data_IF_078007329326
#
_entry.id   IF_078007329326
#
_cell.length_a   1.000
_cell.length_b   1.000
_cell.length_c   1.000
_cell.angle_alpha   90.00
_cell.angle_beta   90.00
_cell.angle_gamma   90.00
#
_symmetry.space_group_name_H-M   'P 1'
#
loop_
_entity.id
_entity.type
_entity.pdbx_description
1 polymer ?
#
# COMPACT_ATOMS: atom_id res chain seq x y z
N UNK A 1 4.65 18.27 21.31
CA UNK A 1 3.45 17.70 20.07
C UNK A 1 3.51 16.28 19.93
N UNK A 2 2.87 14.79 20.54
CA UNK A 2 3.30 13.79 20.01
C UNK A 2 2.64 13.66 18.82
N UNK A 3 2.99 13.25 17.40
CA UNK A 3 2.54 13.07 16.41
C UNK A 3 1.94 11.29 16.27
N UNK A 4 0.94 11.30 16.07
CA UNK A 4 0.28 9.44 16.30
C UNK A 4 -0.82 9.09 14.97
N UNK A 5 -1.03 10.02 14.37
CA UNK A 5 -1.79 9.63 13.08
C UNK A 5 -0.62 10.01 12.00
N UNK A 6 -0.71 9.14 10.55
CA UNK A 6 0.40 10.02 9.56
C UNK A 6 -0.90 9.66 8.17
N UNK A 7 -0.56 10.78 7.83
CA UNK A 7 -1.64 11.03 6.47
C UNK A 7 -0.66 11.08 4.88
N UNK A 8 -0.94 10.08 3.92
CA UNK A 8 -0.55 9.66 2.87
C UNK A 8 -0.91 9.85 1.87
N UNK A 9 -0.48 10.66 1.17
CA UNK A 9 -1.25 10.99 -0.10
C UNK A 9 -1.12 10.21 -1.56
N UNK A 10 -2.01 9.35 -1.81
CA UNK A 10 -1.68 9.28 -3.56
C UNK A 10 -0.57 9.65 -4.27
N UNK A 11 0.12 10.01 -5.75
CA UNK A 11 0.84 10.49 -6.22
C UNK A 11 1.62 9.69 -7.01
N UNK A 12 1.18 8.40 -7.37
CA UNK A 12 2.10 7.65 -8.09
C UNK A 12 3.40 7.50 -7.99
N UNK A 13 4.53 7.46 -8.95
CA UNK A 13 6.01 7.68 -8.66
C UNK A 13 5.94 8.66 -7.78
N UNK A 14 5.80 9.80 -7.25
CA UNK A 14 6.13 10.37 -6.29
C UNK A 14 6.13 10.04 -4.72
N UNK A 15 5.48 8.47 -5.02
CA UNK A 15 5.57 8.19 -3.58
C UNK A 15 6.83 7.81 -3.07
N UNK A 16 8.01 7.20 -4.17
CA UNK A 16 9.43 7.93 -3.59
C UNK A 16 9.83 8.93 -2.87
N UNK A 17 8.94 10.01 -3.44
CA UNK A 17 9.32 11.44 -3.02
C UNK A 17 9.02 11.48 -1.19
N UNK A 18 7.83 10.99 -1.27
CA UNK A 18 6.95 10.73 0.20
C UNK A 18 7.49 9.98 1.31
N UNK A 19 8.19 8.84 0.72
CA UNK A 19 9.26 8.16 1.31
C UNK A 19 10.46 8.45 2.09
N UNK A 20 10.95 9.29 0.99
CA UNK A 20 12.12 10.12 1.49
C UNK A 20 11.89 11.13 2.64
N UNK A 21 10.89 11.84 2.31
CA UNK A 21 10.43 12.73 3.24
C UNK A 21 9.49 12.10 4.95
N UNK A 22 9.51 11.05 4.64
CA UNK A 22 8.83 10.20 6.08
C UNK A 22 10.02 9.94 6.76
N UNK A 23 11.15 9.33 5.70
CA UNK A 23 12.19 9.14 6.38
C UNK A 23 13.09 10.17 7.26
N UNK A 24 13.18 11.41 6.23
CA UNK A 24 13.59 12.56 6.82
C UNK A 24 13.36 12.92 8.06
N UNK A 25 11.76 13.00 8.22
CA UNK A 25 10.67 13.52 9.58
C UNK A 25 11.73 12.55 10.57
N UNK A 26 11.53 10.92 10.49
CA UNK A 26 11.59 9.95 11.38
C UNK A 26 13.46 10.18 11.55
N UNK A 27 13.85 10.69 11.22
CA UNK A 27 15.45 10.82 11.60
C UNK A 27 15.91 12.01 12.35
N UNK A 28 14.68 12.70 11.86
CA UNK A 28 14.82 14.49 12.91
C UNK A 28 13.81 14.57 13.78
N UNK A 29 13.50 13.13 14.29
CA UNK A 29 12.63 12.95 15.88
C UNK A 29 11.08 13.86 15.43
N UNK A 30 10.17 14.16 14.64
CA UNK A 30 9.32 14.45 14.33
C UNK A 30 8.13 13.67 14.64
N UNK A 31 8.21 12.20 14.62
CA UNK A 31 7.60 11.24 14.94
C UNK A 31 8.51 9.91 15.02
N UNK A 32 8.40 9.23 16.01
CA UNK A 32 8.59 7.45 16.12
C UNK A 32 7.13 6.57 16.07
N UNK A 33 7.31 5.26 15.40
CA UNK A 33 6.81 4.98 15.20
C UNK A 33 6.00 4.04 16.25
N UNK A 34 6.44 4.06 17.55
CA UNK A 34 6.06 3.72 18.82
C UNK A 34 4.52 4.53 19.30
N UNK A 35 4.80 5.87 18.56
CA UNK A 35 3.89 7.15 19.00
C UNK A 35 2.71 6.92 18.14
N UNK A 36 2.78 6.14 17.02
CA UNK A 36 1.89 6.04 15.63
C UNK A 36 0.08 5.09 15.92
N UNK A 37 -0.55 5.52 16.46
CA UNK A 37 -1.63 4.98 16.53
C UNK A 37 -2.52 4.61 15.22
N UNK A 38 -2.41 5.48 14.00
CA UNK A 38 -3.19 4.84 12.77
C UNK A 38 -2.79 5.69 11.23
N UNK A 39 -2.50 4.86 10.07
CA UNK A 39 -1.74 5.25 8.96
C UNK A 39 -3.82 5.72 8.09
N UNK A 40 -3.30 6.46 7.95
CA UNK A 40 -4.29 6.85 6.32
C UNK A 40 -3.78 7.35 5.24
N UNK A 41 -4.01 5.99 4.17
CA UNK A 41 -3.40 6.11 2.87
C UNK A 41 -3.98 6.11 1.82
N UNK A 42 -3.97 6.73 0.41
CA UNK A 42 -4.28 6.31 -0.55
C UNK A 42 -3.22 6.22 -1.45
N UNK A 43 -3.68 5.77 -2.81
CA UNK A 43 -2.54 4.63 -3.70
C UNK A 43 -1.11 4.26 -3.11
N UNK A 44 -0.35 5.13 -4.08
CA UNK A 44 0.91 4.92 -3.62
C UNK A 44 1.24 4.99 -2.06
N UNK A 45 0.40 5.89 -1.74
CA UNK A 45 0.63 6.28 0.12
C UNK A 45 0.05 5.07 0.84
N UNK A 46 -0.47 4.26 0.09
CA UNK A 46 -0.93 3.01 0.50
C UNK A 46 -0.13 1.98 0.96
N UNK A 47 0.44 1.99 -0.21
CA UNK A 47 2.23 1.14 -0.57
C UNK A 47 3.05 1.51 0.35
N UNK A 48 3.31 2.64 0.33
CA UNK A 48 4.01 2.59 1.84
C UNK A 48 3.82 2.99 3.09
N UNK A 49 2.61 3.44 2.91
CA UNK A 49 2.10 2.89 4.29
C UNK A 49 1.78 1.34 4.96
N UNK A 50 1.39 0.25 4.10
CA UNK A 50 1.85 -0.80 3.70
C UNK A 50 3.48 -1.44 4.16
N UNK A 51 4.22 -1.21 3.98
CA UNK A 51 5.52 -1.15 4.24
C UNK A 51 5.76 -0.46 5.79
N UNK A 52 5.56 0.75 6.10
CA UNK A 52 5.51 0.82 7.55
C UNK A 52 4.75 0.22 8.17
N UNK A 53 4.13 -0.81 8.15
CA UNK A 53 3.63 -1.27 9.03
C UNK A 53 3.98 -2.34 9.13
N UNK A 54 4.73 -3.03 7.70
CA UNK A 54 5.73 -4.43 7.81
C UNK A 54 7.02 -4.78 8.67
N UNK A 55 7.41 -3.16 8.28
CA UNK A 55 9.01 -2.64 9.05
C UNK A 55 8.92 -1.53 8.94
N UNK A 56 9.61 -1.39 10.46
CA UNK A 56 9.92 -0.45 10.82
C UNK A 56 11.60 0.57 11.03
N UNK A 57 12.17 -0.84 9.96
CA UNK A 57 13.67 -0.55 9.67
C UNK A 57 13.95 0.19 8.04
N UNK A 58 14.41 1.56 8.44
CA UNK A 58 15.04 2.34 7.13
C UNK A 58 15.88 1.47 6.36
N UNK A 59 16.85 1.12 6.66
CA UNK A 59 17.81 0.04 6.40
C UNK A 59 17.31 -1.34 5.33
N UNK A 60 16.35 -1.46 5.85
CA UNK A 60 15.63 -2.94 5.08
C UNK A 60 14.52 -2.44 3.96
N UNK A 61 13.76 -0.97 4.31
CA UNK A 61 13.35 -0.70 3.18
C UNK A 61 14.05 0.00 2.73
N UNK A 62 15.01 0.53 2.25
CA UNK A 62 16.04 1.13 1.61
C UNK A 62 16.76 0.62 0.67
N UNK A 63 17.33 -0.99 1.15
CA UNK A 63 17.38 -2.26 0.30
C UNK A 63 16.72 -2.67 -0.59
N UNK A 64 15.41 -2.70 -0.11
CA UNK A 64 14.80 -2.69 -0.97
C UNK A 64 13.93 -2.33 -2.06
N UNK A 65 13.50 -0.91 -1.80
CA UNK A 65 13.15 0.34 -2.77
C UNK A 65 14.08 0.69 -3.53
N UNK A 66 15.50 0.71 -3.20
CA UNK A 66 16.51 1.12 -4.38
C UNK A 66 17.43 -0.05 -4.96
N UNK A 67 17.36 -1.49 -4.48
CA UNK A 67 18.34 -2.12 -4.87
C UNK A 67 17.23 -3.00 -5.80
N UNK A 68 15.79 -3.30 -5.16
CA UNK A 68 14.92 -4.00 -6.28
C UNK A 68 14.92 -3.98 -7.80
N UNK A 69 15.50 -5.16 -8.82
CA UNK A 69 15.14 -4.55 -10.14
C UNK A 69 14.07 -4.63 -10.41
N UNK A 70 13.18 -3.41 -10.19
CA UNK A 70 12.47 -3.01 -10.49
C UNK A 70 11.51 -3.18 -12.22
N UNK A 71 12.22 -2.88 -13.27
CA UNK A 71 12.28 -3.13 -14.56
C UNK A 71 11.76 -4.69 -14.94
N UNK A 72 11.93 -5.75 -13.68
CA UNK A 72 12.01 -6.71 -14.22
C UNK A 72 10.70 -7.58 -13.76
N UNK A 73 10.05 -6.57 -12.32
CA UNK A 73 8.70 -6.62 -11.63
C UNK A 73 7.99 -5.64 -13.10
N UNK A 74 8.02 -4.55 -12.89
CA UNK A 74 7.19 -3.66 -14.05
C UNK A 74 7.25 -3.89 -15.74
N UNK A 75 7.38 -5.41 -15.96
CA UNK A 75 7.34 -5.70 -17.50
C UNK A 75 6.16 -5.22 -18.13
N UNK A 76 6.11 -4.00 -18.83
CA UNK A 76 5.02 -4.07 -19.68
C UNK A 76 4.95 -4.56 -21.37
N UNK A 77 4.48 -5.72 -21.29
CA UNK A 77 4.88 -6.23 -22.58
C UNK A 77 3.63 -6.04 -23.68
N UNK A 78 3.85 -6.09 -24.99
CA UNK A 78 2.62 -5.72 -25.68
C UNK A 78 1.24 -6.43 -25.90
N UNK A 79 1.43 -7.25 -25.30
CA UNK A 79 0.49 -8.37 -24.81
C UNK A 79 -0.48 -7.39 -23.92
N UNK A 80 0.06 -7.00 -23.08
CA UNK A 80 -0.25 -6.07 -21.60
C UNK A 80 -0.93 -4.99 -22.24
N UNK A 81 -0.47 -3.93 -23.14
CA UNK A 81 -1.32 -3.32 -23.65
C UNK A 81 -2.76 -3.67 -23.97
N UNK A 82 -2.72 -4.97 -25.20
CA UNK A 82 -3.45 -5.58 -25.86
C UNK A 82 -4.63 -6.13 -24.93
N UNK A 83 -4.31 -6.08 -23.65
CA UNK A 83 -5.31 -6.94 -23.13
C UNK A 83 -5.83 -5.35 -21.83
N UNK A 84 -5.53 -4.56 -21.80
CA UNK A 84 -5.67 -2.96 -21.00
C UNK A 84 -6.73 -3.13 -21.15
N UNK A 85 -7.78 -3.59 -22.71
CA UNK A 85 -9.00 -3.10 -22.91
C UNK A 85 -10.09 -4.15 -22.76
N UNK A 86 -9.64 -5.86 -22.34
CA UNK A 86 -10.59 -6.31 -21.33
C UNK A 86 -10.46 -6.19 -20.29
N UNK A 87 -8.90 -6.04 -19.12
CA UNK A 87 -8.78 -6.44 -18.38
C UNK A 87 -8.80 -5.14 -17.44
N UNK A 88 -9.12 -3.28 -18.19
CA UNK A 88 -9.06 -2.32 -17.51
C UNK A 88 -8.01 -2.10 -16.67
N UNK A 89 -7.44 -1.94 -16.76
CA UNK A 89 -5.63 -2.21 -16.18
C UNK A 89 -4.13 -3.16 -16.77
N UNK A 90 -3.10 -2.81 -16.33
CA UNK A 90 -1.69 -3.36 -17.16
C UNK A 90 -1.45 -4.13 -15.84
N UNK A 91 -1.69 -3.48 -14.93
CA UNK A 91 -1.38 -4.75 -13.19
C UNK A 91 -2.61 -5.17 -12.20
N UNK A 92 -2.02 -6.32 -11.96
CA UNK A 92 -2.83 -7.02 -11.26
C UNK A 92 -2.74 -6.75 -9.57
N UNK A 93 -4.14 -7.63 -8.84
CA UNK A 93 -3.14 -7.99 -7.54
C UNK A 93 -1.67 -8.68 -7.48
N UNK A 94 -1.65 -9.24 -8.24
CA UNK A 94 -0.05 -10.30 -8.00
C UNK A 94 0.55 -9.29 -7.79
N UNK A 95 0.84 -8.18 -8.79
CA UNK A 95 1.84 -7.71 -8.74
C UNK A 95 2.10 -6.90 -7.50
N UNK A 96 0.92 -6.36 -6.65
CA UNK A 96 1.29 -6.08 -5.25
C UNK A 96 1.11 -7.17 -4.44
N UNK A 97 0.88 -8.32 -4.65
CA UNK A 97 1.35 -9.34 -3.54
C UNK A 97 3.28 -9.66 -3.37
N UNK A 98 3.57 -9.98 -4.62
CA UNK A 98 4.85 -9.88 -5.18
C UNK A 98 5.85 -8.73 -4.89
N UNK A 99 5.22 -7.51 -4.26
CA UNK A 99 5.83 -6.54 -4.00
C UNK A 99 6.03 -6.73 -2.25
N UNK A 100 5.10 -7.34 -1.62
CA UNK A 100 4.86 -7.54 -0.16
C UNK A 100 5.29 -8.58 0.43
N UNK A 101 5.71 -10.10 -0.67
CA UNK A 101 6.14 -10.88 -0.37
C UNK A 101 7.32 -10.90 0.87
N UNK A 102 8.54 -10.38 -0.05
CA UNK A 102 9.48 -10.71 1.02
C UNK A 102 8.99 -9.75 2.31
N UNK A 103 8.81 -8.95 2.29
CA UNK A 103 8.27 -8.08 4.21
C UNK A 103 7.36 -9.26 4.88
N UNK A 104 5.84 -9.36 4.57
CA UNK A 104 5.48 -11.09 4.65
C UNK A 104 6.09 -11.89 5.46
N UNK A 105 6.61 -12.61 4.78
CA UNK A 105 7.65 -13.72 4.69
C UNK A 105 9.11 -13.60 5.93
N UNK A 106 9.77 -12.24 5.98
CA UNK A 106 10.80 -12.10 6.87
C UNK A 106 9.66 -11.41 8.45
N UNK A 107 8.82 -11.42 7.98
CA UNK A 107 7.65 -11.18 9.57
C UNK A 107 7.09 -12.06 9.97
N UNK A 108 7.32 -13.69 9.10
CA UNK A 108 6.46 -15.04 9.40
C UNK A 108 5.01 -14.85 9.13
N UNK A 109 4.20 -13.86 8.12
CA UNK A 109 3.13 -13.76 7.97
C UNK A 109 2.55 -14.37 7.06
N UNK A 110 1.32 -14.51 6.97
CA UNK A 110 0.55 -14.88 5.85
C UNK A 110 0.37 -14.13 4.53
N UNK A 111 0.84 -14.62 3.34
CA UNK A 111 0.66 -13.42 2.56
C UNK A 111 -0.81 -13.13 1.98
N UNK A 112 -2.02 -13.35 2.28
CA UNK A 112 -3.19 -13.11 2.64
C UNK A 112 -3.63 -12.74 3.76
N UNK A 113 -2.59 -12.19 4.82
CA UNK A 113 -2.93 -11.38 6.28
C UNK A 113 -4.10 -10.81 5.63
N UNK A 114 -5.53 -10.68 6.45
CA UNK A 114 -6.34 -9.84 6.70
C UNK A 114 -6.42 -9.08 7.46
N UNK A 115 -6.77 -7.62 7.14
CA UNK A 115 -6.36 -6.06 8.14
C UNK A 115 -6.64 -6.83 9.47
N UNK A 116 -7.73 -7.25 9.65
CA UNK A 116 -8.16 -7.89 11.72
C UNK A 116 -6.26 -8.44 11.94
N UNK A 117 -6.01 -9.55 11.16
CA UNK A 117 -4.99 -9.86 11.63
C UNK A 117 -3.61 -9.15 11.72
N UNK A 118 -3.78 -8.06 10.66
CA UNK A 118 -2.51 -7.39 10.76
C UNK A 118 -2.66 -6.03 12.14
N UNK A 119 -3.93 -5.41 12.11
CA UNK A 119 -4.33 -4.80 13.33
C UNK A 119 -3.83 -5.73 14.68
N UNK A 120 -4.33 -7.19 14.99
CA UNK A 120 -3.50 -7.36 16.39
C UNK A 120 -2.18 -7.77 16.46
N UNK A 121 -1.35 -7.61 14.63
CA UNK A 121 0.01 -8.06 15.31
C UNK A 121 0.97 -6.24 15.42
N UNK A 122 0.32 -5.30 14.87
CA UNK A 122 0.93 -4.50 14.72
C UNK A 122 0.01 -2.98 15.76
N UNK A 123 -0.95 -3.36 16.50
CA UNK A 123 -1.62 -2.19 16.99
C UNK A 123 -1.77 -0.67 16.34
N UNK A 124 -1.74 -0.80 15.19
CA UNK A 124 -2.01 0.42 13.97
C UNK A 124 -2.61 -0.08 13.32
N UNK A 125 -3.56 1.22 13.28
CA UNK A 125 -4.98 1.00 12.84
C UNK A 125 -4.62 1.57 10.91
N UNK A 126 -4.76 1.14 9.92
CA UNK A 126 -4.53 1.37 8.48
C UNK A 126 -5.91 1.36 7.99
N UNK A 127 -6.13 2.37 7.19
CA UNK A 127 -7.36 3.08 6.34
C UNK A 127 -6.66 2.94 4.86
N UNK A 128 -7.01 2.58 4.02
CA UNK A 128 -7.21 2.93 2.79
C UNK A 128 -8.29 3.18 2.07
N UNK A 129 -7.58 4.48 1.15
CA UNK A 129 -9.18 5.15 0.58
C UNK A 129 -9.13 4.92 -0.81
N UNK A 130 -10.52 4.48 -0.95
CA UNK A 130 -10.68 4.23 -2.36
C UNK A 130 -11.86 4.62 -3.25
N UNK A 131 -12.09 4.46 -4.60
CA UNK A 131 -13.36 4.76 -4.75
C UNK A 131 -14.57 4.01 -5.21
N UNK A 132 -15.34 3.92 -4.76
CA UNK A 132 -16.92 2.99 -5.46
C UNK A 132 -17.69 3.64 -6.96
N UNK A 133 -17.21 2.53 -7.92
CA UNK A 133 -17.36 2.80 -9.23
C UNK A 133 -18.91 2.28 -9.26
N UNK A 134 -19.70 1.28 -8.39
CA UNK A 134 -20.45 1.07 -8.62
C UNK A 134 -21.94 1.75 -8.44
N UNK A 135 -22.19 2.75 -7.98
CA UNK A 135 -22.89 4.06 -7.15
C UNK A 135 -23.00 5.04 -7.93
N UNK A 136 -24.13 5.60 -8.31
CA UNK A 136 -24.56 6.43 -9.20
C UNK A 136 -23.95 7.71 -9.20
N UNK A 137 -23.39 7.90 -8.01
CA UNK A 137 -22.08 9.39 -7.28
C UNK A 137 -20.94 8.24 -7.42
N UNK A 138 -19.88 8.69 -7.56
CA UNK A 138 -18.63 8.76 -6.75
C UNK A 138 -18.60 8.81 -5.46
N UNK A 139 -18.38 7.46 -4.95
CA UNK A 139 -18.69 8.03 -3.46
C UNK A 139 -16.83 7.27 -2.54
N UNK A 140 -16.30 8.16 -1.74
CA UNK A 140 -14.67 7.86 -1.24
C UNK A 140 -15.15 6.57 -0.08
N UNK A 141 -14.87 5.66 -0.07
CA UNK A 141 -14.84 4.64 0.69
C UNK A 141 -13.58 4.44 1.71
N UNK A 142 -13.65 4.14 2.82
CA UNK A 142 -12.67 3.71 4.08
C UNK A 142 -13.03 2.18 4.15
N UNK A 143 -11.50 1.63 3.84
CA UNK A 143 -11.28 0.26 3.89
C UNK A 143 -10.39 0.37 5.16
N UNK A 144 -10.72 -0.91 6.57
CA UNK A 144 -9.88 -0.74 7.53
C UNK A 144 -10.47 -1.66 8.26
N UNK A 145 -9.80 -2.61 9.21
CA UNK A 145 -10.41 -3.71 9.91
C UNK A 145 -11.73 -3.54 10.64
N UNK A 146 -11.97 -1.84 10.70
CA UNK A 146 -13.32 -1.68 11.30
C UNK A 146 -13.90 -1.56 10.26
N UNK A 147 -14.38 -1.97 9.06
CA UNK A 147 -15.24 -1.65 8.50
C UNK A 147 -14.88 -2.97 7.17
N UNK A 148 -13.90 -3.45 6.92
CA UNK A 148 -13.74 -4.65 6.31
C UNK A 148 -12.40 -6.09 7.29
N UNK A 149 -12.90 -6.29 8.16
CA UNK A 149 -12.34 -6.86 8.63
C UNK A 149 -11.31 -8.16 8.47
N UNK A 150 -12.02 -8.82 6.75
CA UNK A 150 -11.52 -10.47 6.77
C UNK A 150 -11.03 -9.96 5.27
N UNK A 151 -10.79 -8.37 4.69
CA UNK A 151 -10.04 -8.24 3.67
C UNK A 151 -8.70 -7.97 3.71
N UNK A 152 -7.99 -9.22 2.76
CA UNK A 152 -6.59 -9.39 2.86
C UNK A 152 -5.77 -8.01 2.34
N UNK A 153 -4.70 -6.84 2.94
CA UNK A 153 -3.74 -6.21 2.92
C UNK A 153 -3.48 -6.05 1.41
N UNK A 154 -3.20 -6.80 0.56
CA UNK A 154 -2.69 -6.55 -0.59
C UNK A 154 -3.76 -6.31 -1.26
N UNK A 155 -5.24 -6.63 -0.91
CA UNK A 155 -5.98 -6.22 -1.94
C UNK A 155 -6.90 -5.22 -1.69
N UNK A 156 -6.56 -4.41 -0.60
CA UNK A 156 -7.25 -3.38 0.00
C UNK A 156 -6.16 -2.55 -0.45
N UNK A 157 -4.68 -2.61 -0.66
CA UNK A 157 -3.98 -1.82 -1.42
C UNK A 157 -3.93 -1.42 -2.53
N UNK A 158 -3.94 -2.71 -3.64
CA UNK A 158 -4.40 -3.25 -4.15
C UNK A 158 -5.96 -1.89 -5.10
N UNK A 159 -7.13 -2.32 -4.20
CA UNK A 159 -8.14 -1.49 -4.53
C UNK A 159 -8.20 0.36 -4.36
N UNK A 160 -7.47 0.79 -3.11
CA UNK A 160 -6.67 2.22 -3.38
C UNK A 160 -5.43 2.58 -4.51
N UNK A 161 -5.12 1.95 -4.72
CA UNK A 161 -4.16 1.91 -5.77
C UNK A 161 -5.07 1.61 -7.85
N UNK A 162 -5.72 1.29 -7.18
CA UNK A 162 -6.70 1.29 -8.91
C UNK A 162 -6.35 2.24 -9.42
N UNK A 163 -5.53 2.93 -10.22
CA UNK A 163 -5.90 3.96 -11.40
C UNK A 163 -6.07 3.56 -12.25
N UNK A 164 -7.50 4.19 -13.23
CA UNK A 164 -7.51 3.64 -14.31
C UNK A 164 -6.59 3.21 -14.88
N UNK A 165 -6.56 2.52 -16.08
CA UNK A 165 -5.55 1.72 -16.95
C UNK A 165 -4.10 1.37 -16.33
N UNK A 166 -3.72 1.70 -15.20
CA UNK A 166 -3.25 0.87 -14.84
C UNK A 166 -3.02 -0.27 -13.85
N UNK A 167 -3.80 -0.37 -13.02
CA UNK A 167 -4.27 -1.58 -12.08
C UNK A 167 -5.85 -1.85 -12.79
N UNK A 168 -5.94 -3.20 -12.66
CA UNK A 168 -7.69 -3.50 -12.74
C UNK A 168 -8.08 -3.49 -11.65
N UNK A 169 -9.35 -2.99 -11.53
CA UNK A 169 -10.53 -2.49 -11.11
C UNK A 169 -10.72 -3.93 -10.07
N UNK A 170 -10.64 -3.86 -8.43
CA UNK A 170 -10.91 -5.19 -7.82
C UNK A 170 -12.92 -4.77 -7.61
N UNK A 171 -12.95 -5.93 -8.23
CA UNK A 171 -14.81 -5.94 -7.87
C UNK A 171 -15.44 -7.15 -6.14
#
# INVERSE_FOLDING_TARGET
MTIKHLVLSGGGAGGFTLYGALKHMHNNEFFSFENIESIHASSAGSIIGGFLLLTQNWNDLDNYILKRPWDKLINISPTAILSLWQKKGIFDIEMIKEIFKPFLKSMDYNENITLKQLFQKTNIDFYCYTTNLNSDILETVSISYHTHPDLELCKAICMSSAFPMMFEPIC
#
